data_IF_455979771140
#
_entry.id   IF_455979771140
#
_cell.length_a   1.000
_cell.length_b   1.000
_cell.length_c   1.000
_cell.angle_alpha   90.00
_cell.angle_beta   90.00
_cell.angle_gamma   90.00
#
_symmetry.space_group_name_H-M   'P 1'
#
loop_
_entity.id
_entity.type
_entity.pdbx_description
1 polymer ?
#
# COMPACT_ATOMS: atom_id res chain seq x y z
N UNK A 1 21.73 -11.87 20.27
CA UNK A 1 21.62 -10.92 19.31
C UNK A 1 20.05 -11.31 19.10
N UNK A 2 19.47 -10.14 19.65
CA UNK A 2 17.72 -9.90 18.92
C UNK A 2 17.97 -9.76 17.48
N UNK A 3 17.70 -10.23 16.21
CA UNK A 3 17.13 -10.18 14.80
C UNK A 3 16.17 -9.10 15.05
N UNK A 4 16.55 -7.67 14.66
CA UNK A 4 15.48 -6.76 14.55
C UNK A 4 14.93 -7.27 13.28
N UNK A 5 13.29 -7.34 12.77
CA UNK A 5 12.65 -7.81 11.77
C UNK A 5 12.52 -7.13 11.09
N UNK A 6 13.47 -6.82 10.13
CA UNK A 6 13.50 -6.33 8.79
C UNK A 6 11.84 -6.08 8.08
N UNK A 7 11.02 -5.24 7.77
CA UNK A 7 10.00 -5.16 7.08
C UNK A 7 10.41 -4.84 5.31
N UNK A 8 9.86 -5.10 4.26
CA UNK A 8 10.33 -4.36 3.51
C UNK A 8 9.99 -3.22 3.38
N UNK A 9 10.41 -2.57 2.90
CA UNK A 9 9.47 -0.43 2.97
C UNK A 9 9.54 -0.24 1.23
N UNK A 10 9.01 0.79 0.89
CA UNK A 10 8.94 1.60 -0.45
C UNK A 10 9.87 2.80 -0.51
N UNK A 11 9.96 3.19 -1.14
CA UNK A 11 10.85 4.25 -1.56
C UNK A 11 11.04 4.64 -2.88
N UNK A 12 11.39 5.79 -3.12
CA UNK A 12 12.26 7.07 -4.62
C UNK A 12 13.25 5.36 -4.94
N UNK A 13 12.96 5.29 -6.17
CA UNK A 13 14.22 4.40 -7.10
C UNK A 13 15.66 5.57 -6.75
N UNK A 14 16.45 5.11 -7.02
CA UNK A 14 18.00 6.06 -7.79
C UNK A 14 18.68 5.39 -8.78
N UNK A 15 19.40 5.66 -9.16
CA UNK A 15 20.17 5.14 -10.02
C UNK A 15 20.97 3.56 -9.85
N UNK A 16 21.18 3.58 -8.70
CA UNK A 16 21.56 1.84 -8.13
C UNK A 16 20.56 0.96 -8.34
N UNK A 17 19.34 1.51 -8.40
CA UNK A 17 17.62 0.50 -8.94
C UNK A 17 17.99 0.16 -10.02
N UNK A 18 19.05 0.71 -10.79
CA UNK A 18 18.65 0.00 -12.03
C UNK A 18 19.68 -1.21 -12.35
N UNK A 19 20.03 -1.56 -11.45
CA UNK A 19 20.44 -2.82 -11.28
C UNK A 19 18.91 -4.24 -10.65
N UNK A 20 18.64 -4.17 -11.69
CA UNK A 20 17.05 -4.77 -11.53
C UNK A 20 17.50 -6.50 -10.63
N UNK A 21 16.80 -6.72 -9.64
CA UNK A 21 17.04 -8.05 -8.73
C UNK A 21 16.37 -9.11 -9.41
N UNK A 22 15.19 -8.58 -10.25
CA UNK A 22 14.37 -9.45 -10.64
C UNK A 22 14.60 -10.27 -11.77
N UNK A 23 13.59 -11.98 -11.85
CA UNK A 23 14.08 -12.68 -12.72
C UNK A 23 14.25 -12.24 -13.94
N UNK A 24 13.63 -11.39 -14.45
CA UNK A 24 12.51 -10.34 -16.00
C UNK A 24 13.99 -9.41 -16.59
N UNK A 25 15.06 -9.28 -15.14
CA UNK A 25 15.94 -8.11 -15.28
C UNK A 25 15.07 -6.62 -16.12
N UNK A 26 14.24 -6.62 -15.62
CA UNK A 26 12.73 -4.81 -16.30
C UNK A 26 12.60 -4.54 -15.12
N UNK A 27 11.69 -3.46 -15.26
CA UNK A 27 10.89 -2.68 -14.44
C UNK A 27 9.71 -3.11 -14.63
N UNK A 28 8.76 -3.95 -14.15
CA UNK A 28 7.59 -4.29 -14.42
C UNK A 28 6.61 -3.43 -14.11
N UNK A 29 5.45 -3.42 -15.09
CA UNK A 29 3.98 -2.23 -14.70
C UNK A 29 3.01 -3.36 -14.64
N UNK A 30 2.57 -3.33 -13.10
CA UNK A 30 1.47 -4.40 -12.58
C UNK A 30 -0.02 -3.51 -13.18
N UNK A 31 -0.88 -4.84 -13.71
CA UNK A 31 -2.36 -4.18 -14.40
C UNK A 31 -3.15 -3.79 -12.84
N UNK A 32 -3.41 -2.47 -13.45
CA UNK A 32 -4.22 -1.88 -12.19
C UNK A 32 -5.73 -1.70 -11.86
N UNK A 33 -6.13 -2.36 -10.85
CA UNK A 33 -7.70 -2.55 -10.78
C UNK A 33 -8.26 -1.58 -9.91
N UNK A 34 -8.52 -0.65 -10.20
CA UNK A 34 -9.12 0.63 -9.40
C UNK A 34 -10.25 0.19 -8.50
N UNK A 35 -10.52 1.03 -7.33
CA UNK A 35 -11.39 0.70 -5.73
C UNK A 35 -12.39 0.50 -6.16
N UNK A 36 -12.89 1.18 -7.23
CA UNK A 36 -14.34 1.36 -7.83
C UNK A 36 -14.76 0.50 -8.98
N UNK A 37 -13.54 -0.26 -9.51
CA UNK A 37 -13.81 -1.09 -10.46
C UNK A 37 -13.53 -2.56 -10.34
N UNK A 38 -13.41 -3.05 -8.88
CA UNK A 38 -13.60 -4.43 -8.37
C UNK A 38 -14.89 -5.17 -9.35
N UNK A 39 -14.59 -6.34 -9.67
CA UNK A 39 -15.69 -6.96 -10.35
C UNK A 39 -16.80 -7.57 -9.44
N UNK A 40 -16.23 -7.75 -8.23
CA UNK A 40 -17.46 -8.11 -7.05
C UNK A 40 -16.81 -7.16 -5.62
N UNK A 41 -17.70 -6.43 -5.06
CA UNK A 41 -17.38 -6.01 -3.74
C UNK A 41 -16.79 -6.52 -2.67
N UNK A 42 -17.14 -8.25 -2.63
CA UNK A 42 -16.88 -9.42 -1.86
C UNK A 42 -15.37 -9.61 -2.03
N UNK A 43 -14.78 -9.54 -3.23
CA UNK A 43 -13.68 -9.87 -3.46
C UNK A 43 -12.97 -8.59 -2.76
N UNK A 44 -13.24 -7.36 -3.34
CA UNK A 44 -12.27 -6.67 -2.88
C UNK A 44 -12.27 -6.34 -1.10
N UNK A 45 -13.63 -6.36 -0.27
CA UNK A 45 -13.36 -6.56 1.00
C UNK A 45 -12.76 -7.56 1.59
N UNK A 46 -12.79 -8.66 0.82
CA UNK A 46 -12.02 -9.98 1.51
C UNK A 46 -10.31 -10.28 1.21
N UNK A 47 -10.13 -8.81 -0.10
CA UNK A 47 -8.86 -8.09 -0.38
C UNK A 47 -8.38 -7.36 1.28
N UNK A 48 -9.19 -6.90 1.75
CA UNK A 48 -9.11 -5.10 2.04
C UNK A 48 -9.05 -5.17 3.64
N UNK A 49 -10.19 -6.02 3.68
CA UNK A 49 -10.36 -6.35 5.02
C UNK A 49 -9.99 -7.32 6.22
N UNK A 50 -9.64 -8.55 5.13
CA UNK A 50 -9.40 -9.95 5.66
C UNK A 50 -8.44 -10.09 6.59
N UNK A 51 -8.26 -11.15 7.19
CA UNK A 51 -7.16 -11.51 8.05
C UNK A 51 -6.58 -12.40 7.20
N UNK A 52 -6.97 -12.66 5.76
CA UNK A 52 -6.01 -13.50 5.02
C UNK A 52 -4.78 -13.49 5.23
N UNK A 53 -4.05 -11.59 5.73
CA UNK A 53 -3.54 -11.44 4.99
C UNK A 53 -1.84 -11.78 6.04
N UNK A 54 -2.35 -11.47 7.54
CA UNK A 54 -1.79 -11.93 8.42
C UNK A 54 -2.77 -12.54 9.45
N UNK A 55 -2.46 -13.47 10.13
CA UNK A 55 -3.33 -13.85 11.68
C UNK A 55 -4.09 -12.81 12.59
N UNK A 56 -2.85 -11.80 12.84
CA UNK A 56 -3.21 -10.61 13.70
C UNK A 56 -2.89 -9.24 13.28
N UNK A 57 -3.58 -8.91 11.75
CA UNK A 57 -3.83 -7.90 11.69
C UNK A 57 -2.67 -7.08 10.97
N UNK A 58 -1.63 -7.33 10.84
CA UNK A 58 -0.38 -6.48 10.33
C UNK A 58 -0.50 -6.54 9.15
N UNK A 59 0.30 -7.17 7.86
CA UNK A 59 -0.09 -6.70 6.83
C UNK A 59 -1.31 -7.10 6.05
N UNK A 60 -1.44 -5.59 5.25
CA UNK A 60 -2.51 -5.67 4.60
C UNK A 60 -2.57 -4.22 3.99
N UNK A 61 -3.20 -4.45 2.45
CA UNK A 61 -3.36 -3.05 1.83
C UNK A 61 -4.22 -1.90 2.52
N UNK A 62 -3.47 -0.48 2.46
CA UNK A 62 -4.01 0.43 3.55
C UNK A 62 -5.00 1.34 2.51
N UNK A 63 -5.58 0.37 2.13
CA UNK A 63 -6.96 0.93 0.92
C UNK A 63 -8.35 0.35 1.58
N UNK A 64 -8.27 0.35 2.39
CA UNK A 64 -10.22 -0.10 3.14
C UNK A 64 -10.62 1.00 4.18
N UNK A 65 -11.93 0.90 3.85
CA UNK A 65 -12.61 2.09 4.53
C UNK A 65 -12.36 2.43 5.91
N UNK A 66 -11.89 1.84 6.93
CA UNK A 66 -11.17 2.06 8.29
C UNK A 66 -9.65 2.37 8.32
N UNK A 67 -8.88 2.91 7.28
CA UNK A 67 -7.20 2.52 7.48
C UNK A 67 -7.18 3.99 6.22
N UNK A 68 -7.78 4.03 5.07
CA UNK A 68 -7.46 4.68 4.04
C UNK A 68 -7.11 6.76 4.63
N UNK A 69 -8.50 7.41 5.11
CA UNK A 69 -8.69 8.36 5.60
C UNK A 69 -6.83 8.29 6.34
N UNK A 70 -6.80 7.96 7.47
CA UNK A 70 -5.62 8.09 8.15
C UNK A 70 -4.38 7.76 7.64
N UNK A 71 -4.49 6.95 6.39
CA UNK A 71 -2.89 6.57 6.30
C UNK A 71 -2.93 7.48 5.02
N UNK A 72 -3.75 8.58 4.04
CA UNK A 72 -3.85 9.80 3.48
C UNK A 72 -3.24 10.91 4.36
N UNK A 73 -3.79 10.82 5.38
CA UNK A 73 -3.19 11.99 6.24
C UNK A 73 -1.96 12.01 6.15
N UNK A 74 -1.09 10.43 7.16
CA UNK A 74 -0.14 10.41 7.13
C UNK A 74 1.15 10.76 6.23
N UNK A 75 0.38 9.78 5.09
CA UNK A 75 1.14 10.53 3.54
C UNK A 75 1.84 11.87 3.14
N UNK A 76 0.41 12.45 3.27
CA UNK A 76 0.63 13.92 3.43
C UNK A 76 1.22 14.62 4.36
N UNK A 77 1.71 14.25 5.14
CA UNK A 77 2.01 15.01 6.64
C UNK A 77 1.57 16.79 6.67
N UNK A 78 2.67 17.20 6.61
CA UNK A 78 2.43 18.90 6.51
C UNK A 78 2.69 19.38 5.18
N UNK A 79 2.83 18.54 4.38
CA UNK A 79 3.09 19.23 2.82
C UNK A 79 2.08 19.54 2.12
N UNK A 80 1.02 19.29 2.70
CA UNK A 80 -0.33 19.60 1.96
C UNK A 80 -1.50 20.41 3.33
N UNK A 81 -0.80 21.78 3.38
CA UNK A 81 -1.74 22.72 4.07
C UNK A 81 -3.39 22.74 3.87
N UNK A 82 -3.94 22.65 4.58
CA UNK A 82 -5.60 22.70 4.62
C UNK A 82 -6.44 21.31 3.64
N UNK A 83 -5.11 20.00 3.66
CA UNK A 83 -6.22 18.60 3.16
C UNK A 83 -6.59 18.28 4.37
N UNK A 84 -7.76 18.07 4.34
CA UNK A 84 -8.64 16.82 5.49
C UNK A 84 -9.26 15.74 4.52
N UNK A 85 -8.22 14.57 4.43
CA UNK A 85 -8.94 13.14 3.96
C UNK A 85 -9.88 12.55 4.19
N UNK A 86 -11.15 13.08 5.06
CA UNK A 86 -12.20 12.97 5.64
C UNK A 86 -13.32 13.28 4.56
N UNK A 87 -12.64 14.81 3.43
CA UNK A 87 -13.44 15.37 3.17
C UNK A 87 -13.03 16.31 1.79
N UNK A 88 -12.03 15.70 1.80
CA UNK A 88 -11.34 16.06 0.10
C UNK A 88 -10.36 15.46 -0.50
N UNK A 89 -10.63 13.97 -0.22
CA UNK A 89 -10.13 12.78 -0.89
C UNK A 89 -11.77 11.90 -1.80
#
# INVERSE_FOLDING_TARGET
MSKSKRSYCFRHANEADEKIENHTGDWVTGTLVGFNNWPNNDFRAKVLEGKNWSGDGGIRPKLSDGDFAANLREAAGNDVPGFDPDTDA
#
